data_IF_613023168427
#
_entry.id   IF_613023168427
#
_cell.length_a   1.000
_cell.length_b   1.000
_cell.length_c   1.000
_cell.angle_alpha   90.00
_cell.angle_beta   90.00
_cell.angle_gamma   90.00
#
_symmetry.space_group_name_H-M   'P 1'
#
loop_
_entity.id
_entity.type
_entity.pdbx_description
1 polymer ?
#
# COMPACT_ATOMS: atom_id res chain seq x y z
N UNK A 1 14.30 -33.50 -26.78
CA UNK A 1 13.25 -33.73 -25.66
C UNK A 1 13.37 -31.94 -25.90
N UNK A 2 12.82 -31.26 -26.12
CA UNK A 2 12.37 -29.67 -26.36
C UNK A 2 10.95 -29.51 -24.92
N UNK A 3 11.89 -28.88 -24.40
CA UNK A 3 10.75 -28.13 -23.25
C UNK A 3 10.24 -27.25 -24.02
N UNK A 4 8.17 -27.15 -24.20
CA UNK A 4 7.74 -25.98 -24.10
C UNK A 4 7.70 -24.97 -22.73
N UNK A 5 8.35 -24.22 -23.14
CA UNK A 5 7.99 -22.70 -21.96
C UNK A 5 6.29 -22.02 -22.13
N UNK A 6 5.58 -22.74 -20.55
CA UNK A 6 4.20 -22.50 -20.55
C UNK A 6 3.88 -21.19 -20.48
N UNK A 7 3.55 -20.52 -21.92
CA UNK A 7 2.83 -19.19 -21.40
C UNK A 7 2.20 -19.21 -20.68
N UNK A 8 2.51 -17.79 -19.06
CA UNK A 8 2.04 -17.60 -18.57
C UNK A 8 0.53 -16.84 -18.70
N UNK A 9 -0.88 -17.31 -18.94
CA UNK A 9 -2.21 -16.83 -19.38
C UNK A 9 -2.44 -15.76 -18.16
N UNK A 10 -2.26 -14.42 -18.17
CA UNK A 10 -3.04 -13.27 -17.18
C UNK A 10 -4.18 -13.92 -16.75
N UNK A 11 -4.40 -14.28 -15.28
CA UNK A 11 -5.43 -14.79 -15.13
C UNK A 11 -6.85 -14.10 -14.73
N UNK A 12 -7.81 -14.35 -15.36
CA UNK A 12 -9.10 -13.82 -15.18
C UNK A 12 -9.64 -12.82 -13.75
N UNK A 13 -10.28 -12.00 -14.26
CA UNK A 13 -10.65 -11.22 -13.08
C UNK A 13 -10.95 -11.36 -11.90
N UNK A 14 -12.02 -12.31 -12.12
CA UNK A 14 -12.36 -13.35 -10.97
C UNK A 14 -11.44 -14.20 -10.04
N UNK A 15 -10.57 -14.68 -10.64
CA UNK A 15 -9.80 -15.56 -10.34
C UNK A 15 -8.40 -14.30 -9.56
N UNK A 16 -8.04 -13.18 -10.62
CA UNK A 16 -7.30 -12.39 -9.70
C UNK A 16 -8.06 -11.99 -8.23
N UNK A 17 -8.94 -11.74 -8.24
CA UNK A 17 -9.75 -11.37 -6.77
C UNK A 17 -9.92 -12.04 -5.69
N UNK A 18 -9.82 -13.83 -6.44
CA UNK A 18 -9.45 -15.15 -5.14
C UNK A 18 -8.04 -15.02 -5.14
N UNK A 19 -7.26 -15.10 -5.80
CA UNK A 19 -6.10 -14.97 -5.39
C UNK A 19 -6.24 -13.82 -4.36
N UNK A 20 -6.04 -12.44 -4.92
CA UNK A 20 -5.70 -11.26 -3.21
C UNK A 20 -6.76 -11.50 -2.38
N UNK A 21 -7.68 -12.28 -2.17
CA UNK A 21 -8.58 -12.84 -1.20
C UNK A 21 -7.52 -13.65 -0.46
N UNK A 22 -7.06 -14.76 -0.99
CA UNK A 22 -6.28 -15.46 0.06
C UNK A 22 -4.74 -15.05 0.27
N UNK A 23 -4.43 -14.21 -0.23
CA UNK A 23 -2.86 -13.35 0.03
C UNK A 23 -3.57 -12.63 1.40
N UNK A 24 -4.68 -12.03 0.96
CA UNK A 24 -4.86 -10.96 2.23
C UNK A 24 -5.00 -11.58 3.51
N UNK A 25 -6.20 -12.94 4.15
CA UNK A 25 -6.32 -13.54 4.48
C UNK A 25 -4.97 -14.16 5.37
N UNK A 26 -3.90 -14.49 4.77
CA UNK A 26 -2.33 -15.10 4.93
C UNK A 26 -2.24 -13.53 5.64
N UNK A 27 -1.57 -12.27 4.64
CA UNK A 27 -1.24 -11.53 5.74
C UNK A 27 -1.51 -10.67 7.13
N UNK A 28 -3.29 -11.03 6.93
CA UNK A 28 -4.13 -10.72 8.30
C UNK A 28 -3.66 -11.40 9.30
N UNK A 29 -3.17 -13.07 9.50
CA UNK A 29 -3.17 -14.20 10.34
C UNK A 29 -1.73 -14.13 10.57
N UNK A 30 -0.26 -13.67 10.11
CA UNK A 30 0.41 -13.36 10.29
C UNK A 30 0.89 -12.22 10.66
N UNK A 31 -0.11 -11.00 10.24
CA UNK A 31 0.29 -9.36 10.76
C UNK A 31 1.43 -9.02 10.30
N UNK A 32 1.33 -9.36 8.90
CA UNK A 32 2.75 -8.83 8.36
C UNK A 32 2.65 -7.36 8.00
N UNK A 33 3.61 -6.63 8.16
CA UNK A 33 4.03 -5.46 8.11
C UNK A 33 4.10 -4.94 6.07
N UNK A 34 2.58 -4.53 5.78
CA UNK A 34 2.97 -3.78 4.45
C UNK A 34 4.18 -3.45 3.92
N UNK A 35 4.81 -3.82 2.86
CA UNK A 35 5.31 -3.72 2.13
C UNK A 35 5.13 -3.85 0.41
N UNK A 36 4.83 -3.02 -0.32
CA UNK A 36 4.29 -2.45 -2.00
C UNK A 36 5.11 -2.38 -3.13
N UNK A 37 4.81 -2.75 -4.16
CA UNK A 37 5.31 -1.92 -5.44
C UNK A 37 4.52 -1.61 -6.09
N UNK A 38 3.73 -0.62 -6.50
CA UNK A 38 2.84 0.12 -7.68
C UNK A 38 3.08 -0.01 -8.77
N UNK A 39 2.39 -0.16 -9.20
CA UNK A 39 2.09 0.03 -10.92
C UNK A 39 2.89 1.75 -11.22
N UNK A 40 1.95 2.84 -11.14
CA UNK A 40 2.19 4.19 -11.17
C UNK A 40 3.25 4.05 -10.02
N UNK A 41 4.66 5.11 -10.54
CA UNK A 41 6.03 5.04 -9.73
C UNK A 41 5.81 6.13 -8.82
N UNK A 42 5.03 7.38 -9.13
CA UNK A 42 5.16 7.91 -8.32
C UNK A 42 3.92 8.99 -7.99
N UNK A 43 4.14 10.39 -6.74
CA UNK A 43 2.93 10.62 -5.99
C UNK A 43 1.73 10.50 -6.80
N UNK A 44 0.76 10.46 -6.92
CA UNK A 44 -0.51 10.75 -7.26
C UNK A 44 -1.45 12.66 -7.32
N UNK A 45 -0.48 13.36 -7.08
CA UNK A 45 -0.89 14.55 -7.10
C UNK A 45 -0.12 15.17 -7.75
N UNK A 46 -1.12 16.03 -8.42
CA UNK A 46 -0.73 16.20 -10.39
C UNK A 46 0.08 17.55 -9.86
N UNK A 47 1.38 17.54 -10.30
CA UNK A 47 2.72 18.19 -10.41
C UNK A 47 4.00 17.82 -9.30
N UNK A 48 3.58 16.66 -8.83
CA UNK A 48 4.41 16.03 -8.04
C UNK A 48 4.92 14.91 -8.73
N UNK A 49 6.30 14.86 -8.84
CA UNK A 49 7.11 13.77 -9.03
C UNK A 49 7.85 13.05 -8.15
N UNK A 50 7.29 12.93 -7.00
CA UNK A 50 8.39 12.22 -5.69
C UNK A 50 7.96 10.41 -6.15
N UNK A 51 9.17 10.12 -6.35
CA UNK A 51 9.45 8.75 -6.78
C UNK A 51 8.42 7.89 -5.22
N UNK A 52 7.91 7.27 -5.75
CA UNK A 52 6.73 5.89 -4.17
C UNK A 52 6.39 5.18 -5.25
N UNK A 53 7.40 4.37 -5.90
CA UNK A 53 6.96 3.06 -6.56
C UNK A 53 6.87 2.10 -5.89
N UNK A 54 8.00 2.15 -4.68
CA UNK A 54 8.27 0.40 -4.01
C UNK A 54 8.06 1.00 -2.57
N UNK A 55 7.36 0.99 -1.78
CA UNK A 55 7.68 1.56 -0.33
C UNK A 55 7.57 0.46 0.81
N UNK A 56 8.46 0.32 2.09
CA UNK A 56 8.02 -0.03 3.21
C UNK A 56 8.07 0.40 4.12
N UNK A 57 6.81 0.32 4.87
CA UNK A 57 6.24 1.59 5.32
C UNK A 57 6.52 1.54 7.18
N UNK A 58 7.37 0.46 7.11
CA UNK A 58 8.34 0.09 8.49
C UNK A 58 7.19 0.19 9.69
N UNK A 59 6.10 -0.07 9.55
CA UNK A 59 5.22 0.72 10.78
C UNK A 59 5.18 -0.15 12.18
N UNK A 60 6.26 -0.96 12.35
CA UNK A 60 6.43 -1.87 13.47
C UNK A 60 7.47 -0.88 14.43
N UNK A 61 7.52 0.32 13.72
CA UNK A 61 9.39 1.32 14.23
C UNK A 61 8.23 2.20 15.15
N UNK A 62 6.75 2.55 14.69
CA UNK A 62 6.12 3.56 15.35
C UNK A 62 5.28 2.68 16.28
N UNK A 63 5.42 1.60 16.96
CA UNK A 63 4.53 1.28 18.23
C UNK A 63 3.58 0.34 17.97
N UNK A 64 3.19 -0.60 18.58
CA UNK A 64 2.15 -1.58 18.20
C UNK A 64 0.96 -0.86 18.48
N UNK A 65 0.38 0.56 18.49
CA UNK A 65 -0.93 0.90 18.60
C UNK A 65 -1.32 1.45 17.29
N UNK A 66 -0.34 1.80 16.56
CA UNK A 66 -0.02 1.78 14.89
C UNK A 66 -0.07 1.20 14.35
N UNK A 67 0.94 0.08 14.76
CA UNK A 67 0.87 -0.64 13.48
C UNK A 67 -0.24 -2.31 13.57
N UNK A 68 -0.73 -1.91 14.69
CA UNK A 68 -2.22 -3.24 14.38
C UNK A 68 -3.35 -2.32 14.01
N UNK A 69 -3.19 -0.56 14.21
CA UNK A 69 -4.36 -0.56 13.55
C UNK A 69 -4.17 -0.67 11.99
N UNK A 70 -2.93 -0.16 11.32
CA UNK A 70 -2.67 0.50 10.02
C UNK A 70 -2.69 -1.15 9.04
N UNK A 71 -1.76 -2.54 10.08
CA UNK A 71 -2.26 -3.43 9.60
C UNK A 71 -3.31 -3.95 9.25
N UNK A 72 -4.02 -3.86 10.41
CA UNK A 72 -5.82 -4.36 10.06
C UNK A 72 -5.99 -3.68 8.87
N UNK A 73 -5.87 -1.98 8.92
CA UNK A 73 -6.85 -1.71 7.98
C UNK A 73 -6.29 -1.73 6.16
N UNK A 74 -5.10 -1.79 6.47
CA UNK A 74 -3.97 -2.70 5.30
C UNK A 74 -5.12 -4.23 4.54
N UNK A 75 -5.04 -5.16 5.64
CA UNK A 75 -5.66 -6.59 5.10
C UNK A 75 -7.16 -6.61 5.06
N UNK A 76 -7.70 -5.54 5.42
CA UNK A 76 -9.17 -5.14 5.37
C UNK A 76 -9.65 -4.65 4.05
N UNK A 77 -8.57 -4.32 3.22
CA UNK A 77 -8.91 -3.13 1.97
C UNK A 77 -9.52 -1.82 2.18
N UNK A 78 -9.51 -1.61 3.46
CA UNK A 78 -9.25 -0.02 3.69
C UNK A 78 -8.23 0.77 3.72
N UNK A 79 -6.84 0.01 3.85
CA UNK A 79 -6.14 0.71 3.22
C UNK A 79 -5.94 2.24 4.25
N UNK A 80 -4.80 2.91 4.62
CA UNK A 80 -4.62 4.20 5.34
C UNK A 80 -4.46 5.45 4.60
N UNK A 81 -3.90 6.41 5.48
CA UNK A 81 -3.59 7.94 4.51
C UNK A 81 -2.38 8.55 5.18
N UNK A 82 -1.52 9.00 4.17
CA UNK A 82 -0.11 9.58 4.92
C UNK A 82 0.02 10.98 4.03
N UNK A 83 0.88 11.65 4.59
CA UNK A 83 1.08 13.07 3.70
C UNK A 83 2.36 12.74 2.73
N UNK A 84 2.37 13.03 1.57
CA UNK A 84 3.72 12.81 0.39
C UNK A 84 4.87 13.60 1.46
N UNK A 85 6.03 13.66 1.44
CA UNK A 85 7.11 14.29 2.17
C UNK A 85 7.64 15.39 0.86
N UNK A 86 7.24 15.11 -0.13
CA UNK A 86 7.64 16.27 -1.16
C UNK A 86 6.46 17.66 -1.30
N UNK A 87 5.03 17.23 -1.20
CA UNK A 87 4.27 18.12 -1.57
C UNK A 87 3.11 18.24 -0.72
N UNK A 88 3.11 17.27 0.51
CA UNK A 88 2.62 17.90 1.82
C UNK A 88 1.37 17.14 1.55
N UNK A 89 0.73 16.54 0.15
CA UNK A 89 -0.79 16.51 0.03
C UNK A 89 -0.83 14.90 0.50
N UNK A 90 -2.29 14.97 1.24
CA UNK A 90 -2.88 13.69 1.37
C UNK A 90 -2.64 12.87 0.32
N UNK A 91 -2.08 11.47 0.30
CA UNK A 91 -2.23 10.21 -0.14
C UNK A 91 -2.95 9.04 0.34
N UNK A 92 -4.32 8.66 -0.24
CA UNK A 92 -4.43 6.91 -0.10
C UNK A 92 -3.65 5.90 -0.02
N UNK A 93 -3.06 4.90 0.76
CA UNK A 93 -2.42 3.76 0.17
C UNK A 93 -3.36 2.76 0.55
N UNK A 94 -3.24 1.83 -0.58
CA UNK A 94 -4.00 0.53 -0.50
C UNK A 94 -3.28 -0.39 -1.02
N UNK A 95 -3.68 -1.72 -1.21
CA UNK A 95 -2.85 -3.03 -1.38
C UNK A 95 -3.15 -2.60 -3.24
N UNK A 96 -4.44 -2.02 -3.41
CA UNK A 96 -4.29 -1.97 -4.78
C UNK A 96 -3.86 -1.06 -5.74
N UNK A 97 -3.75 0.15 -4.80
CA UNK A 97 -3.03 1.39 -5.70
C UNK A 97 -3.18 2.35 -4.53
N UNK A 98 -2.17 3.51 -4.73
CA UNK A 98 -2.23 4.77 -4.56
C UNK A 98 -3.34 5.86 -5.03
N UNK A 99 -3.92 6.91 -4.40
CA UNK A 99 -4.78 8.07 -4.79
C UNK A 99 -4.54 9.34 -4.08
N UNK A 100 -4.67 10.56 -4.84
CA UNK A 100 -4.39 11.53 -4.06
C UNK A 100 -6.06 11.86 -3.44
N UNK A 101 -5.74 12.53 -2.40
CA UNK A 101 -7.05 12.82 -1.18
C UNK A 101 -7.28 14.56 -0.74
N UNK A 102 -8.36 14.70 -0.55
CA UNK A 102 -8.28 16.19 0.21
C UNK A 102 -8.31 16.01 1.74
N UNK A 103 -8.05 16.58 2.40
CA UNK A 103 -8.01 16.69 4.03
C UNK A 103 -9.36 16.01 4.53
N UNK A 104 -10.68 16.80 4.23
CA UNK A 104 -11.81 15.99 4.58
C UNK A 104 -12.36 14.29 4.51
N UNK A 105 -11.54 13.91 2.85
CA UNK A 105 -11.57 12.32 2.79
C UNK A 105 -10.52 11.92 3.31
N UNK A 106 -9.60 12.46 3.98
CA UNK A 106 -8.31 11.50 4.84
C UNK A 106 -8.47 11.29 6.31
N UNK A 107 -9.98 12.37 6.95
CA UNK A 107 -9.99 12.33 8.62
C UNK A 107 -11.00 11.05 9.04
N UNK A 108 -11.25 10.31 7.24
CA UNK A 108 -12.19 9.00 7.67
C UNK A 108 -11.18 7.89 7.60
N UNK A 109 -9.97 7.77 7.18
CA UNK A 109 -9.39 6.86 7.25
C UNK A 109 -8.13 6.46 8.95
N UNK A 110 -7.79 5.50 8.46
CA UNK A 110 -6.31 5.52 9.63
C UNK A 110 -5.23 6.40 9.23
N UNK A 111 -4.56 7.00 10.03
CA UNK A 111 -3.56 7.99 9.29
C UNK A 111 -2.10 7.57 9.90
N UNK A 112 -1.07 7.40 9.46
CA UNK A 112 0.62 7.13 9.18
C UNK A 112 0.46 8.30 9.87
N UNK A 113 1.62 8.40 11.07
CA UNK A 113 2.40 9.42 11.65
C UNK A 113 2.78 10.38 10.42
N UNK A 114 2.28 11.77 11.03
CA UNK A 114 2.89 12.83 10.42
C UNK A 114 4.39 12.37 9.68
N UNK A 115 5.26 12.45 10.52
CA UNK A 115 6.95 11.70 9.57
C UNK A 115 6.93 10.20 9.67
N UNK A 116 5.95 9.76 8.89
CA UNK A 116 6.27 8.55 8.66
C UNK A 116 7.50 7.88 7.52
N UNK A 117 7.73 8.94 6.60
CA UNK A 117 8.75 9.17 5.68
C UNK A 117 9.92 8.75 6.16
N UNK A 118 10.13 9.26 7.62
CA UNK A 118 11.65 9.23 8.24
C UNK A 118 12.12 7.71 8.41
N UNK A 119 11.04 6.73 9.01
CA UNK A 119 11.21 5.59 9.49
C UNK A 119 11.30 4.23 7.67
N UNK A 120 9.92 5.16 6.71
CA UNK A 120 9.95 4.22 5.74
C UNK A 120 10.89 4.32 5.16
N UNK A 121 10.97 2.74 3.91
CA UNK A 121 12.14 3.37 2.88
C UNK A 121 11.35 3.06 1.36
N UNK A 122 11.37 4.38 0.98
CA UNK A 122 10.67 4.90 -0.33
C UNK A 122 11.38 4.61 -1.86
N UNK A 123 11.19 3.95 -2.28
CA UNK A 123 11.93 4.09 -3.68
C UNK A 123 11.08 4.22 -4.87
#
# INVERSE_FOLDING_TARGET
MTAASSKSKTPAADERDRMHALYRRGGEERQMAPHIVYAEPSCPHAGCDQAMQAIDFRLEDHGRAVHDLLVRAWWNDTGFVGRCPRCGGWIHFSIRGKRAMTANEAEKYPQLPNNWHAGATIL
#
